data_IF_420471481714
#
_entry.id   IF_420471481714
#
_cell.length_a   1.000
_cell.length_b   1.000
_cell.length_c   1.000
_cell.angle_alpha   90.00
_cell.angle_beta   90.00
_cell.angle_gamma   90.00
#
_symmetry.space_group_name_H-M   'P 1'
#
loop_
_entity.id
_entity.type
_entity.pdbx_description
1 polymer ?
#
# COMPACT_ATOMS: atom_id res chain seq x y z
N UNK A 1 3.96 -13.60 2.77
CA UNK A 1 4.96 -13.87 4.27
C UNK A 1 4.62 -13.63 5.15
N UNK A 2 5.64 -13.82 6.22
CA UNK A 2 5.18 -13.66 7.25
C UNK A 2 4.81 -12.07 7.58
N UNK A 3 5.43 -11.23 7.04
CA UNK A 3 5.22 -9.75 6.69
C UNK A 3 3.72 -9.74 6.77
N UNK A 4 3.17 -10.11 5.50
CA UNK A 4 1.79 -9.53 4.56
C UNK A 4 0.87 -10.26 6.46
N UNK A 5 0.84 -11.17 7.02
CA UNK A 5 0.37 -11.60 7.98
C UNK A 5 0.22 -11.11 8.93
N UNK A 6 1.38 -10.44 9.33
CA UNK A 6 1.47 -9.02 10.37
C UNK A 6 1.07 -8.13 10.26
N UNK A 7 1.02 -7.54 8.77
CA UNK A 7 0.50 -6.22 8.37
C UNK A 7 -1.31 -6.25 8.82
N UNK A 8 -1.55 -7.59 7.90
CA UNK A 8 -3.14 -8.28 7.46
C UNK A 8 -3.80 -8.59 8.53
N UNK A 9 -3.15 -8.99 9.89
CA UNK A 9 -3.61 -9.49 10.61
C UNK A 9 -3.79 -8.18 12.06
N UNK A 10 -3.10 -8.54 13.21
CA UNK A 10 -3.55 -7.54 14.35
C UNK A 10 -3.13 -5.99 14.37
N UNK A 11 -2.17 -6.03 13.17
CA UNK A 11 -1.63 -4.54 13.01
C UNK A 11 -3.10 -3.53 12.31
N UNK A 12 -3.58 -4.19 11.06
CA UNK A 12 -4.56 -3.10 10.62
C UNK A 12 -6.62 -3.41 11.64
N UNK A 13 -6.28 -4.28 12.00
CA UNK A 13 -7.54 -4.10 13.31
C UNK A 13 -7.42 -3.47 14.49
N UNK A 14 -6.26 -3.41 15.04
CA UNK A 14 -5.59 -2.81 16.06
C UNK A 14 -5.65 -1.39 15.25
N UNK A 15 -5.34 -0.87 14.49
CA UNK A 15 -5.61 1.13 14.10
C UNK A 15 -6.74 1.08 13.94
N UNK A 16 -7.96 -0.40 13.08
CA UNK A 16 -9.13 0.10 13.18
C UNK A 16 -10.38 0.51 14.49
N UNK A 17 -9.62 -0.57 15.85
CA UNK A 17 -10.36 -0.27 17.05
C UNK A 17 -9.47 0.73 17.38
N UNK A 18 -8.28 1.32 17.16
CA UNK A 18 -7.94 2.37 18.47
C UNK A 18 -8.25 3.90 17.53
N UNK A 19 -8.26 3.95 16.52
CA UNK A 19 -8.19 5.10 15.47
C UNK A 19 -9.11 5.35 14.99
N UNK A 20 -10.06 4.36 14.51
CA UNK A 20 -11.64 4.45 13.83
C UNK A 20 -12.60 3.67 14.97
N UNK A 21 -12.77 3.60 16.30
CA UNK A 21 -13.45 3.89 17.48
C UNK A 21 -14.17 1.73 16.88
N UNK A 22 -13.92 0.99 16.12
CA UNK A 22 -14.64 -0.16 15.88
C UNK A 22 -14.45 -0.55 17.32
N UNK A 23 -15.52 -1.43 17.68
CA UNK A 23 -15.76 -1.94 19.27
C UNK A 23 -15.25 -2.95 19.53
N UNK A 24 -15.20 -3.93 17.91
CA UNK A 24 -14.39 -5.63 18.16
C UNK A 24 -13.00 -5.34 16.85
N UNK A 25 -12.43 -6.37 17.29
CA UNK A 25 -11.60 -6.44 15.78
C UNK A 25 -12.70 -7.86 15.25
N UNK A 26 -13.54 -8.19 15.56
CA UNK A 26 -14.14 -8.91 14.58
C UNK A 26 -15.35 -8.03 13.97
N UNK A 27 -15.79 -7.02 14.02
CA UNK A 27 -16.32 -6.09 13.40
C UNK A 27 -15.19 -4.93 12.46
N UNK A 28 -13.96 -4.65 12.88
CA UNK A 28 -13.44 -4.20 12.11
C UNK A 28 -13.07 -5.09 10.99
N UNK A 29 -12.71 -6.43 11.34
CA UNK A 29 -12.40 -7.62 10.24
C UNK A 29 -13.43 -7.72 9.47
N UNK A 30 -14.91 -7.58 9.87
CA UNK A 30 -15.78 -8.28 8.74
C UNK A 30 -15.82 -6.71 7.57
N UNK A 31 -15.67 -5.93 8.23
CA UNK A 31 -16.25 -4.21 7.53
C UNK A 31 -14.97 -4.47 6.44
N UNK A 32 -13.62 -4.90 6.96
CA UNK A 32 -12.37 -4.43 5.76
C UNK A 32 -12.48 -5.66 4.97
N UNK A 33 -13.15 -6.82 5.18
CA UNK A 33 -12.43 -8.14 3.89
C UNK A 33 -14.02 -7.67 3.52
N UNK A 34 -14.84 -7.55 3.71
CA UNK A 34 -16.60 -6.92 2.79
C UNK A 34 -16.03 -5.85 1.50
N UNK A 35 -15.26 -4.96 2.05
CA UNK A 35 -14.43 -3.82 1.43
C UNK A 35 -13.14 -4.41 0.43
N UNK A 36 -12.38 -4.56 1.17
CA UNK A 36 -11.06 -5.13 0.84
C UNK A 36 -11.14 -6.32 -0.52
N UNK A 37 -12.26 -7.27 -0.58
CA UNK A 37 -12.61 -8.19 -1.59
C UNK A 37 -12.69 -7.35 -2.73
N UNK A 38 -13.58 -5.90 -2.97
CA UNK A 38 -13.92 -5.71 -4.29
C UNK A 38 -12.86 -4.88 -4.95
N UNK A 39 -11.42 -4.28 -3.35
CA UNK A 39 -10.89 -2.88 -4.16
C UNK A 39 -9.34 -3.27 -4.27
N UNK A 40 -9.00 -4.50 -3.45
CA UNK A 40 -8.18 -4.94 -2.95
C UNK A 40 -6.21 -4.10 -2.33
N UNK A 41 -7.34 -3.24 -2.01
CA UNK A 41 -6.64 -1.94 -0.72
C UNK A 41 -7.28 -1.45 -0.04
N UNK A 42 -6.56 -1.60 1.33
CA UNK A 42 -7.34 -1.20 2.50
C UNK A 42 -7.93 0.46 2.33
N UNK A 43 -6.68 0.99 1.80
CA UNK A 43 -7.14 2.75 2.31
C UNK A 43 -8.07 3.01 1.11
N UNK A 44 -8.02 2.48 0.45
CA UNK A 44 -10.11 2.39 -0.85
C UNK A 44 -10.78 1.97 -0.04
N UNK A 45 -10.50 0.60 0.38
CA UNK A 45 -11.32 -0.18 1.20
C UNK A 45 -12.44 0.96 2.50
N UNK A 46 -11.57 1.35 3.03
CA UNK A 46 -11.72 2.41 4.67
C UNK A 46 -12.63 4.00 4.13
N UNK A 47 -11.95 4.46 2.69
CA UNK A 47 -12.49 5.66 2.14
C UNK A 47 -13.93 5.33 1.63
N UNK A 48 -14.11 4.34 1.05
CA UNK A 48 -15.38 4.05 0.51
C UNK A 48 -16.71 3.43 1.11
N UNK A 49 -16.04 2.97 2.11
CA UNK A 49 -16.79 2.14 3.73
C UNK A 49 -17.24 3.81 4.05
N UNK A 50 -16.64 5.01 4.36
CA UNK A 50 -17.00 5.77 5.19
C UNK A 50 -18.02 6.56 4.40
N UNK A 51 -17.77 6.73 3.26
CA UNK A 51 -19.09 7.56 1.79
C UNK A 51 -20.27 6.64 2.16
N UNK A 52 -20.14 5.01 2.38
CA UNK A 52 -21.46 4.01 2.05
C UNK A 52 -21.82 3.98 3.73
N UNK A 53 -21.09 5.20 5.00
CA UNK A 53 -21.85 5.39 6.30
C UNK A 53 -21.69 4.08 6.68
N UNK A 54 -20.35 3.58 6.56
CA UNK A 54 -20.25 1.73 7.45
C UNK A 54 -19.27 2.11 8.14
N UNK A 55 -18.61 3.02 8.85
CA UNK A 55 -17.41 3.20 9.68
C UNK A 55 -18.20 3.51 10.85
N UNK A 56 -17.85 3.59 11.70
CA UNK A 56 -18.24 4.31 13.64
C UNK A 56 -19.14 5.97 13.26
N UNK A 57 -19.83 6.24 14.07
CA UNK A 57 -20.29 7.12 14.02
C UNK A 57 -19.53 8.44 14.22
N UNK A 58 -19.18 9.46 13.10
CA UNK A 58 -18.53 10.79 13.97
C UNK A 58 -16.77 11.08 13.50
N UNK A 59 -16.76 9.41 13.00
CA UNK A 59 -15.17 9.25 12.17
C UNK A 59 -14.88 9.36 11.16
N UNK A 60 -14.10 10.62 10.79
CA UNK A 60 -13.54 10.84 9.49
C UNK A 60 -12.27 10.15 9.23
N UNK A 61 -11.99 9.15 8.30
CA UNK A 61 -11.08 8.32 7.81
C UNK A 61 -10.00 8.66 6.75
N UNK A 62 -8.85 9.75 6.90
CA UNK A 62 -7.84 9.93 6.46
C UNK A 62 -6.46 9.01 5.79
N UNK A 63 -6.35 8.88 4.46
CA UNK A 63 -5.17 7.53 4.35
C UNK A 63 -3.69 7.48 4.74
N UNK A 64 -3.68 8.70 5.38
CA UNK A 64 -2.12 9.38 6.49
C UNK A 64 -2.22 8.50 7.29
N UNK A 65 -3.76 8.57 8.06
CA UNK A 65 -3.90 7.95 9.13
C UNK A 65 -3.25 6.16 9.46
N UNK A 66 -3.30 5.47 8.74
CA UNK A 66 -3.45 4.28 8.09
C UNK A 66 -1.82 3.63 7.40
N UNK A 67 -1.51 4.98 6.86
CA UNK A 67 -0.24 5.25 6.32
C UNK A 67 1.26 5.31 7.16
N UNK A 68 0.74 6.33 7.94
CA UNK A 68 1.81 6.33 9.21
C UNK A 68 1.37 5.47 10.68
N UNK A 69 0.11 4.55 11.00
CA UNK A 69 0.10 3.64 11.52
C UNK A 69 0.99 2.27 11.78
N UNK A 70 1.26 2.33 9.76
CA UNK A 70 1.64 0.62 8.99
C UNK A 70 3.28 1.45 9.12
N UNK A 71 3.81 2.18 8.86
CA UNK A 71 5.25 2.88 8.99
C UNK A 71 5.66 3.13 10.54
N UNK A 72 4.80 3.34 11.39
CA UNK A 72 5.24 3.24 12.61
C UNK A 72 5.75 2.08 13.68
N UNK A 73 4.32 1.25 13.03
CA UNK A 73 4.22 0.23 14.31
C UNK A 73 4.82 -0.68 13.33
N UNK A 74 4.57 -1.16 12.48
CA UNK A 74 4.91 -2.73 12.13
C UNK A 74 6.65 -3.03 12.10
N UNK A 75 6.88 -4.08 12.31
CA UNK A 75 8.29 -4.75 12.55
C UNK A 75 8.81 -5.02 11.03
N UNK A 76 9.36 -4.05 10.23
CA UNK A 76 10.27 -4.25 8.91
C UNK A 76 11.28 -5.20 9.35
N UNK A 77 12.41 -4.62 10.31
CA UNK A 77 13.33 -5.30 10.65
C UNK A 77 13.80 -7.03 10.65
N UNK A 78 12.26 -7.44 11.80
CA UNK A 78 12.26 -9.23 11.80
C UNK A 78 12.26 -9.74 10.39
N UNK A 79 10.95 -9.06 9.56
CA UNK A 79 10.62 -9.89 8.74
C UNK A 79 10.83 -9.55 7.10
N UNK A 80 11.39 -8.49 7.45
CA UNK A 80 12.16 -8.32 5.63
C UNK A 80 13.65 -7.84 6.13
N UNK A 81 14.24 -8.89 5.13
CA UNK A 81 15.51 -9.12 4.72
C UNK A 81 15.83 -8.48 3.64
N UNK A 82 17.16 -7.38 3.40
CA UNK A 82 18.25 -7.28 1.92
C UNK A 82 18.50 -9.10 1.31
N UNK A 83 18.32 -8.62 -0.10
CA UNK A 83 18.87 -9.89 -0.83
C UNK A 83 19.41 -9.24 -1.76
N UNK A 84 20.72 -9.88 -1.57
CA UNK A 84 22.26 -9.27 -2.78
C UNK A 84 22.13 -9.66 -3.61
N UNK A 85 21.94 -10.90 -4.34
CA UNK A 85 21.49 -11.02 -5.34
C UNK A 85 20.63 -10.62 -6.29
N UNK A 86 19.49 -10.14 -5.93
CA UNK A 86 18.23 -8.91 -6.51
C UNK A 86 18.70 -7.48 -5.91
N UNK A 87 19.39 -7.32 -5.46
CA UNK A 87 19.92 -5.75 -5.56
C UNK A 87 21.03 -6.05 -6.98
N UNK A 88 21.44 -6.75 -6.78
CA UNK A 88 22.89 -6.96 -7.97
C UNK A 88 22.13 -7.12 -9.18
N UNK A 89 21.27 -7.68 -9.53
CA UNK A 89 20.33 -7.10 -10.64
C UNK A 89 19.40 -6.28 -10.57
N UNK A 90 18.68 -5.36 -9.90
CA UNK A 90 18.63 -4.41 -10.11
C UNK A 90 19.35 -2.95 -10.22
N UNK A 91 20.75 -3.20 -9.80
CA UNK A 91 21.95 -2.58 -10.22
C UNK A 91 22.30 -2.64 -11.86
N UNK A 92 22.23 -3.91 -12.34
CA UNK A 92 22.34 -4.21 -13.68
C UNK A 92 21.19 -3.71 -14.43
N UNK A 93 20.09 -3.66 -13.97
CA UNK A 93 18.90 -3.84 -14.99
C UNK A 93 19.51 -2.30 -15.63
N UNK A 94 18.88 -2.03 -17.35
CA UNK A 94 19.33 -0.90 -18.12
C UNK A 94 18.11 -0.01 -17.81
N UNK A 95 16.87 -0.44 -17.37
CA UNK A 95 15.26 -0.13 -17.32
C UNK A 95 15.33 0.96 -16.57
N UNK A 96 13.96 2.20 -16.63
CA UNK A 96 13.33 2.50 -15.57
C UNK A 96 12.97 1.68 -14.92
N UNK A 97 13.00 1.71 -13.45
CA UNK A 97 12.83 1.47 -12.26
C UNK A 97 11.40 2.12 -11.54
N UNK A 98 9.85 1.49 -11.84
CA UNK A 98 8.87 2.11 -11.08
C UNK A 98 8.45 0.94 -10.62
N UNK A 99 8.37 1.80 -8.84
CA UNK A 99 7.40 1.00 -7.70
C UNK A 99 6.13 1.16 -7.94
N UNK A 100 5.12 0.40 -7.52
CA UNK A 100 3.78 0.45 -8.10
C UNK A 100 3.08 0.04 -6.90
N UNK A 101 2.64 0.65 -6.27
CA UNK A 101 2.20 -0.63 -4.64
C UNK A 101 0.40 -0.13 -4.38
N UNK A 102 -0.23 -0.73 -3.95
CA UNK A 102 -2.10 -0.38 -3.29
C UNK A 102 -1.55 -0.10 -2.28
N UNK A 103 -0.69 -0.27 -1.42
CA UNK A 103 -0.35 0.15 0.00
C UNK A 103 0.28 1.90 0.04
N UNK A 104 -0.16 2.52 0.69
CA UNK A 104 0.54 4.15 1.12
C UNK A 104 1.59 4.32 1.06
N UNK A 105 1.95 5.43 0.66
CA UNK A 105 3.44 5.76 0.04
C UNK A 105 4.37 6.04 1.31
N UNK A 106 3.78 6.16 2.40
CA UNK A 106 4.88 6.49 3.44
C UNK A 106 5.41 4.89 4.23
N UNK A 107 4.38 3.67 3.96
CA UNK A 107 4.50 2.39 4.28
C UNK A 107 5.49 2.06 3.25
N UNK A 108 4.88 2.50 1.80
CA UNK A 108 5.84 1.94 0.50
C UNK A 108 7.16 2.16 0.79
N UNK A 109 7.37 3.26 1.24
CA UNK A 109 8.64 3.51 1.62
C UNK A 109 9.79 3.61 2.11
N UNK A 110 8.41 2.57 3.30
CA UNK A 110 9.70 2.19 4.49
C UNK A 110 9.80 0.11 4.41
N UNK A 111 8.95 -0.33 3.24
CA UNK A 111 9.10 -1.66 3.11
C UNK A 111 10.67 -1.45 2.10
N UNK A 112 10.59 -0.48 1.39
CA UNK A 112 11.36 -0.37 0.00
C UNK A 112 12.74 0.02 1.15
N UNK A 113 12.87 0.43 2.20
CA UNK A 113 14.18 1.28 2.63
C UNK A 113 14.77 -0.43 3.97
N UNK A 114 13.64 -0.98 4.02
CA UNK A 114 14.04 -2.36 5.19
C UNK A 114 14.51 -3.50 4.09
N UNK A 115 14.22 -3.45 2.93
CA UNK A 115 15.07 -4.02 2.16
C UNK A 115 15.89 -3.94 1.11
N UNK A 116 16.49 -2.64 1.83
CA UNK A 116 17.82 -1.84 0.98
C UNK A 116 17.70 -1.79 -0.56
N UNK A 117 16.33 -1.40 -1.24
CA UNK A 117 15.88 -1.66 -2.43
C UNK A 117 15.40 0.17 -2.77
N UNK A 118 15.58 1.18 -1.46
CA UNK A 118 15.11 2.31 -1.83
C UNK A 118 15.79 3.32 -2.97
N UNK A 119 17.45 2.93 -3.21
CA UNK A 119 18.21 3.54 -3.71
C UNK A 119 18.12 3.58 -5.28
N UNK A 120 16.97 1.97 -5.80
CA UNK A 120 16.97 2.04 -7.09
C UNK A 120 15.52 2.84 -7.40
N UNK A 121 15.18 3.51 -6.93
CA UNK A 121 13.55 4.03 -7.37
C UNK A 121 13.93 5.51 -7.14
N UNK A 122 13.87 6.56 -8.13
CA UNK A 122 13.83 8.17 -7.47
C UNK A 122 12.59 8.51 -7.45
N UNK A 123 12.64 9.29 -6.44
CA UNK A 123 11.14 9.84 -5.73
C UNK A 123 9.88 9.95 -6.68
N UNK A 124 9.90 10.39 -7.81
CA UNK A 124 9.18 10.24 -8.72
C UNK A 124 8.52 9.12 -9.56
N UNK A 125 9.74 7.92 -9.13
CA UNK A 125 9.39 6.64 -9.87
C UNK A 125 8.53 5.89 -8.47
N UNK A 126 8.33 6.29 -7.64
CA UNK A 126 7.70 5.32 -6.36
C UNK A 126 6.23 5.79 -6.24
N UNK A 127 5.22 4.89 -6.63
CA UNK A 127 3.66 5.57 -6.50
C UNK A 127 3.02 4.28 -5.90
N UNK A 128 2.28 4.82 -4.91
CA UNK A 128 1.35 4.14 -3.90
C UNK A 128 -0.01 4.74 -4.16
N UNK A 129 -0.55 4.24 -3.28
CA UNK A 129 -2.18 3.89 -3.68
C UNK A 129 -2.82 5.59 -3.53
N UNK A 130 -2.04 6.38 -2.78
CA UNK A 130 -2.19 7.86 -2.18
C UNK A 130 -2.26 8.39 -3.30
N UNK A 131 -1.41 8.22 -4.77
CA UNK A 131 -0.82 8.57 -5.66
C UNK A 131 -1.98 8.91 -6.92
N UNK A 132 -3.16 7.34 -6.76
CA UNK A 132 -3.45 6.68 -7.93
C UNK A 132 -5.08 7.17 -7.57
N UNK A 133 -5.29 7.27 -6.18
CA UNK A 133 -6.70 7.63 -5.99
C UNK A 133 -7.64 8.21 -6.59
N UNK A 134 -8.93 8.38 -6.97
CA UNK A 134 -10.03 7.19 -7.00
C UNK A 134 -9.72 5.85 -7.31
N UNK A 135 -8.96 5.86 -8.07
CA UNK A 135 -8.61 4.42 -8.43
C UNK A 135 -7.13 4.00 -8.13
N UNK A 136 -7.72 1.99 -8.30
CA UNK A 136 -6.24 1.66 -7.40
C UNK A 136 -6.23 0.22 -8.60
N UNK A 137 -5.16 -0.14 -8.33
CA UNK A 137 -4.73 -1.73 -8.95
C UNK A 137 -6.44 -2.75 -8.54
N UNK A 138 -6.52 -3.18 -9.09
CA UNK A 138 -6.34 -3.60 -11.16
C UNK A 138 -7.01 -2.97 -12.00
N UNK A 139 -7.22 -1.20 -11.18
CA UNK A 139 -8.24 -0.77 -12.34
C UNK A 139 -7.38 0.20 -13.07
N UNK A 140 -8.17 0.01 -14.42
CA UNK A 140 -6.94 0.81 -15.28
C UNK A 140 -6.25 2.38 -15.66
N UNK A 141 -7.56 2.96 -14.96
CA UNK A 141 -7.61 4.59 -14.75
C UNK A 141 -6.25 4.44 -13.49
N UNK A 142 -5.81 3.60 -13.01
CA UNK A 142 -4.46 3.51 -11.88
C UNK A 142 -3.34 3.65 -12.78
N UNK A 143 -3.07 2.54 -13.55
CA UNK A 143 -2.04 2.07 -14.43
C UNK A 143 -2.20 3.25 -15.64
N UNK A 144 -2.83 3.87 -15.96
CA UNK A 144 -2.95 4.92 -16.85
C UNK A 144 -2.65 6.27 -16.59
N UNK A 145 -2.79 6.71 -14.89
CA UNK A 145 -1.97 7.84 -14.42
C UNK A 145 -0.70 7.59 -13.90
N UNK A 146 -0.10 6.27 -14.10
CA UNK A 146 1.39 6.11 -13.62
C UNK A 146 1.94 6.36 -15.11
N UNK A 147 1.56 5.64 -15.66
CA UNK A 147 2.57 5.64 -17.43
C UNK A 147 1.96 7.29 -17.62
N UNK A 148 0.95 7.94 -17.69
CA UNK A 148 1.44 9.22 -18.41
C UNK A 148 2.12 9.94 -17.45
N UNK A 149 2.59 10.01 -15.81
CA UNK A 149 3.16 10.88 -15.47
C UNK A 149 5.34 10.46 -15.76
N UNK A 150 4.85 9.14 -15.76
CA UNK A 150 6.33 8.54 -15.87
C UNK A 150 6.72 8.26 -17.48
N UNK A 151 6.23 9.24 -18.31
CA UNK A 151 5.92 9.42 -19.76
C UNK A 151 6.37 8.36 -20.69
N UNK A 152 5.24 6.96 -20.64
CA UNK A 152 5.71 5.71 -21.04
C UNK A 152 4.19 5.38 -21.58
N UNK A 153 4.32 4.11 -22.45
CA UNK A 153 3.01 4.08 -22.79
C UNK A 153 3.38 2.15 -22.11
N UNK A 154 1.66 1.54 -22.09
CA UNK A 154 1.91 0.01 -21.44
C UNK A 154 2.59 -0.81 -22.34
N UNK A 155 2.89 -1.19 -23.85
CA UNK A 155 3.61 -1.55 -24.80
C UNK A 155 5.22 -1.29 -24.33
N UNK A 156 5.61 -0.20 -23.75
CA UNK A 156 6.80 -0.01 -23.46
C UNK A 156 7.40 -0.74 -21.93
N UNK A 157 6.69 -1.28 -21.42
CA UNK A 157 6.68 -1.56 -19.99
C UNK A 157 6.86 -2.80 -19.96
N UNK A 158 7.33 -3.51 -18.54
CA UNK A 158 7.03 -4.94 -17.89
C UNK A 158 6.56 -4.66 -16.79
N UNK A 159 5.47 -4.95 -16.26
CA UNK A 159 4.80 -5.00 -14.97
C UNK A 159 5.13 -6.53 -14.62
N UNK A 160 5.97 -6.58 -12.76
CA UNK A 160 5.89 -7.54 -12.36
C UNK A 160 5.11 -7.63 -11.01
N UNK A 161 4.05 -8.03 -10.51
CA UNK A 161 3.17 -8.41 -9.69
C UNK A 161 3.31 -9.60 -8.70
#
# INVERSE_FOLDING_TARGET
SGFTAHRNGDAVFSFMTTKLGFASKDEAQAIRDEYFARFHSTVKALTIAEADGRLPAGVHFEASMLSDWWADGLDFGTYLKPCEPFRDSLRRCPLKLVAFSNAPRRYAIRVLEALQLREFFSEDCIWAVDDVMPACKPEPEAFAKVLAAIGSSAEQCVMIE
#
